data_IF_352604209271
#
_entry.id   IF_352604209271
#
_cell.length_a   1.000
_cell.length_b   1.000
_cell.length_c   1.000
_cell.angle_alpha   90.00
_cell.angle_beta   90.00
_cell.angle_gamma   90.00
#
_symmetry.space_group_name_H-M   'P 1'
#
loop_
_entity.id
_entity.type
_entity.pdbx_description
1 polymer ?
#
# COMPACT_ATOMS: atom_id res chain seq x y z
N UNK A 1 -14.69 15.68 -8.74
CA UNK A 1 -13.37 15.84 -9.84
C UNK A 1 -14.48 15.57 -10.77
N UNK A 2 -14.31 16.28 -12.15
CA UNK A 2 -15.06 16.60 -13.58
C UNK A 2 -14.56 15.49 -14.40
N UNK A 3 -14.93 15.35 -15.50
CA UNK A 3 -14.45 14.41 -16.70
C UNK A 3 -13.27 14.92 -17.77
N UNK A 4 -13.02 16.42 -17.91
CA UNK A 4 -12.09 16.83 -17.46
C UNK A 4 -10.56 17.12 -17.03
N UNK A 5 -11.14 17.38 -15.75
CA UNK A 5 -10.23 16.85 -14.38
C UNK A 5 -9.61 15.53 -14.67
N UNK A 6 -10.15 14.64 -14.86
CA UNK A 6 -9.92 13.43 -15.00
C UNK A 6 -8.87 13.08 -15.72
N UNK A 7 -9.48 13.43 -17.22
CA UNK A 7 -8.74 13.15 -18.37
C UNK A 7 -7.27 13.84 -18.47
N UNK A 8 -7.18 14.73 -17.73
CA UNK A 8 -6.08 15.64 -17.41
C UNK A 8 -4.91 15.16 -16.36
N UNK A 9 -5.76 14.45 -15.50
CA UNK A 9 -5.04 14.08 -14.22
C UNK A 9 -4.09 12.20 -14.91
N UNK A 10 -4.85 11.72 -15.78
CA UNK A 10 -4.67 10.89 -16.24
C UNK A 10 -3.82 11.46 -17.50
N UNK A 11 -3.58 11.80 -18.04
CA UNK A 11 -2.92 12.31 -18.73
C UNK A 11 -1.55 12.38 -18.44
N UNK A 12 -1.50 13.57 -16.88
CA UNK A 12 -0.25 13.62 -15.99
C UNK A 12 0.47 12.41 -15.50
N UNK A 13 -0.43 11.25 -15.05
CA UNK A 13 -0.13 10.36 -14.44
C UNK A 13 0.97 9.52 -15.64
N UNK A 14 0.04 9.08 -17.03
CA UNK A 14 0.58 8.73 -17.94
C UNK A 14 2.34 9.26 -18.63
N UNK A 15 2.09 10.35 -18.36
CA UNK A 15 3.64 11.11 -18.41
C UNK A 15 4.66 11.05 -17.99
N UNK A 16 4.18 10.58 -16.31
CA UNK A 16 4.92 10.18 -15.17
C UNK A 16 6.30 9.51 -15.25
N UNK A 17 7.74 9.40 -15.33
CA UNK A 17 8.58 8.87 -16.25
C UNK A 17 8.35 7.91 -14.66
N UNK A 18 9.43 8.73 -13.29
CA UNK A 18 9.32 7.81 -12.32
C UNK A 18 8.40 6.81 -11.82
N UNK A 19 8.34 5.99 -11.86
CA UNK A 19 7.51 4.67 -11.00
C UNK A 19 6.84 4.79 -9.99
N UNK A 20 7.36 4.86 -9.01
CA UNK A 20 7.09 5.80 -7.60
C UNK A 20 6.42 6.57 -7.49
N UNK A 21 6.49 7.98 -8.19
CA UNK A 21 6.05 8.79 -8.07
C UNK A 21 4.43 8.74 -9.04
N UNK A 22 4.69 8.07 -10.32
CA UNK A 22 3.43 7.80 -11.41
C UNK A 22 2.43 6.86 -10.18
N UNK A 23 2.77 5.94 -9.25
CA UNK A 23 2.09 5.02 -8.52
C UNK A 23 1.34 5.96 -7.20
N UNK A 24 1.89 7.16 -6.76
CA UNK A 24 1.90 7.97 -5.70
C UNK A 24 0.44 8.71 -6.00
N UNK A 25 1.12 9.17 -7.33
CA UNK A 25 -0.11 10.00 -8.54
C UNK A 25 -1.71 9.36 -8.54
N UNK A 26 -1.32 8.02 -8.92
CA UNK A 26 -2.45 6.90 -9.27
C UNK A 26 -3.03 6.69 -8.23
N UNK A 27 -2.65 6.29 -7.61
CA UNK A 27 -3.22 6.11 -5.80
C UNK A 27 -4.05 7.27 -5.47
N UNK A 28 -3.44 8.57 -5.24
CA UNK A 28 -4.19 9.44 -4.82
C UNK A 28 -5.67 10.30 -5.42
N UNK A 29 -5.34 9.64 -6.85
CA UNK A 29 -6.84 9.90 -7.55
C UNK A 29 -7.70 8.62 -7.55
N UNK A 30 -7.27 7.64 -7.37
CA UNK A 30 -8.01 6.49 -7.29
C UNK A 30 -8.79 6.56 -5.41
N UNK A 31 -7.77 6.88 -4.55
CA UNK A 31 -8.49 7.30 -3.29
C UNK A 31 -9.94 8.15 -3.36
N UNK A 32 -9.35 9.37 -4.26
CA UNK A 32 -10.38 10.27 -4.24
C UNK A 32 -11.77 10.39 -5.07
N UNK A 33 -11.52 9.49 -6.07
CA UNK A 33 -12.79 9.20 -7.17
C UNK A 33 -13.67 8.33 -5.93
N UNK A 34 -12.95 7.40 -5.37
CA UNK A 34 -13.74 6.17 -4.72
C UNK A 34 -14.27 7.44 -3.40
N UNK A 35 -13.65 7.77 -2.73
CA UNK A 35 -14.31 8.66 -1.79
C UNK A 35 -15.33 9.23 -1.73
N UNK A 36 -15.26 10.14 -3.45
CA UNK A 36 -16.47 10.97 -3.89
C UNK A 36 -17.49 10.20 -3.67
N UNK A 37 -17.65 8.58 -3.92
CA UNK A 37 -18.42 7.43 -3.84
C UNK A 37 -19.21 7.36 -2.23
N UNK A 38 -18.30 7.50 -1.10
CA UNK A 38 -18.44 6.64 -0.04
C UNK A 38 -17.20 5.90 0.59
N UNK A 39 -16.28 5.54 -0.55
CA UNK A 39 -15.45 4.54 -0.04
C UNK A 39 -14.05 4.64 0.13
N UNK A 40 -13.59 4.54 1.07
CA UNK A 40 -11.98 5.24 1.93
C UNK A 40 -11.48 3.83 1.63
N UNK A 41 -10.17 3.58 0.82
CA UNK A 41 -9.27 2.94 0.52
C UNK A 41 -8.02 3.40 1.14
N UNK A 42 -7.54 2.28 1.39
CA UNK A 42 -6.27 2.13 2.32
C UNK A 42 -4.83 1.75 1.03
N UNK A 43 -4.13 2.08 0.94
CA UNK A 43 -3.00 0.92 0.90
C UNK A 43 -2.44 0.18 1.06
N UNK A 44 -2.02 -0.88 1.16
CA UNK A 44 -1.72 -2.19 1.55
C UNK A 44 -0.53 -3.11 1.15
N UNK A 45 -0.28 -4.26 1.54
CA UNK A 45 0.44 -5.00 0.64
C UNK A 45 2.29 -4.47 0.87
N UNK A 46 2.75 -4.79 -0.85
CA UNK A 46 3.93 -4.22 -0.82
C UNK A 46 3.72 -2.60 -1.68
N UNK A 47 3.19 -2.46 -2.35
CA UNK A 47 2.95 -0.59 -2.73
C UNK A 47 2.82 -0.04 -0.98
N UNK A 48 2.28 -0.56 0.12
CA UNK A 48 2.70 0.42 1.28
C UNK A 48 4.29 0.20 1.34
N UNK A 49 4.83 -0.71 1.50
CA UNK A 49 6.55 -0.71 1.83
C UNK A 49 7.27 -0.36 0.64
N UNK A 50 6.83 -0.11 -0.76
CA UNK A 50 7.83 0.71 -1.83
C UNK A 50 7.10 2.26 -1.08
N UNK A 51 5.99 2.70 -0.79
CA UNK A 51 5.68 4.02 -0.36
C UNK A 51 6.63 4.19 0.78
N UNK A 52 6.94 3.59 1.56
CA UNK A 52 7.17 3.50 2.77
C UNK A 52 9.49 3.97 2.53
N UNK A 53 9.85 3.00 1.69
CA UNK A 53 10.84 2.75 1.59
C UNK A 53 11.43 3.77 0.00
N UNK A 54 10.45 4.71 -0.18
CA UNK A 54 11.20 5.66 -1.14
C UNK A 54 12.03 4.97 -2.76
N UNK A 55 10.83 3.64 -2.74
CA UNK A 55 11.50 2.79 -3.94
C UNK A 55 12.55 2.22 -3.76
N UNK A 56 12.95 1.87 -2.93
CA UNK A 56 13.69 1.11 -2.30
C UNK A 56 13.37 -0.70 -2.36
N UNK A 57 12.14 -0.94 -2.69
CA UNK A 57 11.59 -1.99 -2.97
C UNK A 57 10.59 -1.93 -4.29
N UNK A 58 9.94 -2.33 -5.22
CA UNK A 58 9.33 -2.20 -5.78
C UNK A 58 8.18 -2.97 -6.23
N UNK A 59 6.88 -2.99 -6.19
CA UNK A 59 5.78 -3.80 -5.73
C UNK A 59 5.47 -4.32 -7.22
N UNK A 60 5.37 -3.16 -8.53
CA UNK A 60 4.64 -3.52 -9.23
C UNK A 60 3.19 -2.96 -9.36
N UNK A 61 2.58 -3.61 -8.23
CA UNK A 61 1.31 -2.90 -8.28
C UNK A 61 0.78 -1.90 -7.28
N UNK A 62 -0.46 -1.67 -7.42
CA UNK A 62 -0.87 -1.22 -5.90
C UNK A 62 -2.01 -1.69 -5.30
N UNK A 63 -2.05 -2.35 -4.47
CA UNK A 63 -2.80 -2.96 -3.23
C UNK A 63 -3.64 -2.08 -2.94
N UNK A 64 -4.52 -2.11 -2.14
CA UNK A 64 -6.37 -1.21 -1.69
C UNK A 64 -6.58 -2.48 -1.35
N UNK A 65 -7.02 -1.85 0.12
CA UNK A 65 -8.25 -2.71 1.11
C UNK A 65 -9.03 -1.27 1.28
N UNK A 66 -10.35 -1.66 2.24
CA UNK A 66 -11.26 -0.92 2.36
C UNK A 66 -11.26 -0.94 3.79
N UNK A 67 -11.96 0.34 4.48
CA UNK A 67 -12.00 0.21 6.50
C UNK A 67 -13.30 -0.05 6.65
N UNK A 68 -14.67 -0.43 5.58
CA UNK A 68 -15.91 -0.64 5.42
C UNK A 68 -16.26 -2.19 5.21
N UNK A 69 -17.01 -3.10 6.00
CA UNK A 69 -17.33 -4.21 5.52
C UNK A 69 -18.28 -4.17 4.25
N UNK A 70 -18.64 -2.96 3.77
CA UNK A 70 -19.35 -2.86 2.22
C UNK A 70 -18.84 -2.19 1.51
N UNK A 71 -18.58 -3.36 0.36
CA UNK A 71 -17.54 -2.99 -0.53
C UNK A 71 -18.02 -2.15 -1.83
N UNK A 72 -17.30 -1.79 -2.78
CA UNK A 72 -17.85 -0.83 -3.82
C UNK A 72 -18.41 -2.10 -5.01
N UNK A 73 -19.49 -1.95 -5.46
CA UNK A 73 -20.34 -3.21 -6.33
C UNK A 73 -19.14 -3.17 -7.54
N UNK A 74 -19.32 -4.43 -8.57
CA UNK A 74 -18.10 -4.86 -9.65
C UNK A 74 -18.41 -3.14 -11.13
N UNK A 75 -19.84 -3.03 -11.01
CA UNK A 75 -20.14 -1.62 -11.73
C UNK A 75 -19.66 -0.37 -11.50
N UNK A 76 -19.55 0.07 -9.89
CA UNK A 76 -18.91 1.05 -9.18
C UNK A 76 -17.46 0.88 -9.70
N UNK A 77 -16.47 -0.17 -9.34
CA UNK A 77 -15.51 -0.43 -9.53
C UNK A 77 -15.10 0.15 -10.62
N UNK A 78 -15.84 -0.48 -11.94
CA UNK A 78 -15.82 -0.24 -13.41
C UNK A 78 -15.90 1.47 -13.64
N UNK A 79 -17.06 2.17 -13.26
CA UNK A 79 -17.28 3.67 -13.21
C UNK A 79 -16.38 4.49 -12.96
N UNK A 80 -15.26 3.90 -11.92
CA UNK A 80 -13.96 4.62 -11.31
C UNK A 80 -12.65 3.95 -12.51
N UNK A 81 -12.78 3.15 -12.71
CA UNK A 81 -11.65 2.92 -13.22
C UNK A 81 -11.32 2.91 -14.77
N UNK A 82 -12.21 3.11 -15.96
CA UNK A 82 -12.74 2.98 -17.00
C UNK A 82 -12.28 4.00 -17.60
N UNK A 83 -12.60 5.18 -16.71
CA UNK A 83 -12.29 6.82 -17.44
C UNK A 83 -10.66 7.13 -17.15
N UNK A 84 -10.18 6.16 -16.32
CA UNK A 84 -9.10 6.31 -16.29
C UNK A 84 -8.29 5.38 -17.17
N UNK A 85 -8.68 5.21 -18.36
CA UNK A 85 -7.99 3.82 -19.12
C UNK A 85 -7.74 2.69 -18.66
N UNK A 86 -8.73 2.69 -17.10
CA UNK A 86 -8.41 1.24 -17.10
C UNK A 86 -9.30 -0.28 -17.93
N UNK A 87 -8.33 -1.49 -18.20
CA UNK A 87 -7.82 -2.56 -18.28
C UNK A 87 -8.33 -3.32 -17.70
N UNK A 88 -9.71 -5.02 -17.53
CA UNK A 88 -9.70 -5.83 -16.24
C UNK A 88 -8.07 -6.76 -16.78
N UNK A 89 -7.97 -7.07 -16.36
CA UNK A 89 -6.79 -8.22 -16.54
C UNK A 89 -7.40 -9.27 -15.65
N UNK A 90 -7.87 -10.84 -15.73
CA UNK A 90 -7.84 -11.13 -14.72
C UNK A 90 -9.08 -10.72 -13.70
N UNK A 91 -8.40 -10.79 -12.57
CA UNK A 91 -8.94 -9.49 -11.38
C UNK A 91 -8.72 -8.42 -11.23
N UNK A 92 -7.37 -8.58 -11.64
CA UNK A 92 -6.73 -7.12 -11.49
C UNK A 92 -7.36 -5.99 -12.33
N UNK A 93 -6.91 -4.95 -11.91
CA UNK A 93 -7.05 -3.56 -13.45
C UNK A 93 -5.47 -3.13 -13.66
N UNK A 94 -5.20 -3.00 -14.91
CA UNK A 94 -4.38 -2.45 -15.25
C UNK A 94 -5.10 -1.01 -15.68
N UNK A 95 -4.30 0.04 -15.02
CA UNK A 95 -4.39 1.71 -15.01
C UNK A 95 -3.18 2.51 -15.06
N UNK A 96 -2.91 3.41 -16.29
CA UNK A 96 -2.00 3.88 -16.37
C UNK A 96 -0.59 3.54 -16.42
N UNK A 97 -0.53 2.22 -16.98
CA UNK A 97 0.20 1.08 -17.32
C UNK A 97 0.46 0.20 -15.55
N UNK A 98 0.03 0.84 -14.74
CA UNK A 98 0.00 0.00 -13.53
C UNK A 98 -0.63 -0.79 -12.98
N UNK A 99 -0.38 -2.00 -12.48
CA UNK A 99 -1.59 -3.33 -11.70
C UNK A 99 -2.03 -2.18 -10.61
N UNK A 100 -3.64 -2.40 -10.27
CA UNK A 100 -4.38 -2.22 -9.32
C UNK A 100 -4.98 -3.21 -8.90
N UNK A 101 -5.05 -3.72 -7.40
CA UNK A 101 -5.89 -4.31 -6.61
C UNK A 101 -6.25 -4.37 -5.73
N UNK A 102 -8.01 -3.98 -6.16
CA UNK A 102 -8.95 -3.88 -4.65
C UNK A 102 -9.21 -5.50 -4.12
N UNK A 103 -8.23 -5.52 -3.44
CA UNK A 103 -8.82 -6.31 -1.84
C UNK A 103 -9.80 -6.28 -0.95
N UNK A 104 -10.05 -7.44 -0.12
CA UNK A 104 -10.76 -6.95 1.14
C UNK A 104 -11.22 -6.07 2.05
N UNK A 105 -11.20 -6.06 3.27
CA UNK A 105 -11.27 -5.14 3.87
C UNK A 105 -9.65 -5.27 4.63
N UNK A 106 -9.20 -4.53 5.83
CA UNK A 106 -7.86 -4.18 6.14
C UNK A 106 -8.65 -5.26 7.81
N UNK A 107 -8.09 -6.39 7.91
CA UNK A 107 -8.85 -7.21 8.90
C UNK A 107 -7.98 -6.98 10.12
N UNK A 108 -6.53 -6.58 10.00
CA UNK A 108 -5.55 -6.31 11.41
C UNK A 108 -6.02 -5.11 11.80
N UNK A 109 -6.16 -5.18 13.37
CA UNK A 109 -6.17 -4.20 14.45
C UNK A 109 -5.15 -3.81 14.58
N UNK A 110 -4.56 -2.18 14.76
CA UNK A 110 -3.53 -1.22 15.08
C UNK A 110 -3.98 -0.62 16.21
N UNK A 111 -3.26 0.04 16.92
CA UNK A 111 -3.64 1.36 18.07
C UNK A 111 -3.01 2.48 16.88
N UNK A 112 -2.57 2.24 16.03
CA UNK A 112 -1.68 3.50 15.22
C UNK A 112 -2.80 4.16 14.20
N UNK A 113 -2.42 4.97 14.23
CA UNK A 113 -3.60 5.84 13.35
C UNK A 113 -3.01 5.47 11.56
N UNK A 114 -3.68 5.38 10.55
CA UNK A 114 -2.88 5.02 9.08
C UNK A 114 -2.18 6.39 8.81
N UNK A 115 -1.24 6.34 8.02
CA UNK A 115 0.00 7.31 7.69
C UNK A 115 -1.08 7.81 6.33
N UNK A 116 -0.86 9.24 6.35
CA UNK A 116 -1.23 9.98 5.14
C UNK A 116 -0.34 10.19 4.41
N UNK A 117 -0.14 10.33 2.99
CA UNK A 117 0.54 11.24 1.84
C UNK A 117 -0.42 12.06 1.24
N UNK A 118 -0.20 13.02 0.88
CA UNK A 118 -0.86 14.09 -0.18
C UNK A 118 -0.28 14.00 -1.70
N UNK A 119 -0.87 13.71 -1.94
CA UNK A 119 -0.20 13.54 -3.90
C UNK A 119 -1.32 15.12 -4.61
N UNK A 120 -0.95 15.20 -5.42
CA UNK A 120 -1.78 16.42 -6.27
C UNK A 120 -2.96 16.13 -6.54
N UNK A 121 -3.63 14.60 -6.73
CA UNK A 121 -4.58 14.31 -6.79
C UNK A 121 -5.60 13.68 -5.62
N UNK A 122 -4.85 14.19 -4.66
CA UNK A 122 -5.67 13.82 -2.76
C UNK A 122 -4.57 13.10 -2.37
N UNK A 123 -5.49 13.16 -1.34
CA UNK A 123 -4.83 12.14 -0.05
C UNK A 123 -4.93 10.77 0.20
N UNK A 124 -3.87 9.76 0.22
CA UNK A 124 -3.85 8.83 0.56
C UNK A 124 -3.21 7.99 1.26
N UNK A 125 -4.55 6.76 2.04
CA UNK A 125 -4.31 6.69 3.29
C UNK A 125 -3.55 5.29 3.20
N UNK A 126 -2.24 5.62 4.05
CA UNK A 126 -1.77 4.07 3.63
C UNK A 126 -1.24 3.24 5.27
N UNK A 127 -1.53 1.81 5.13
CA UNK A 127 -1.18 0.98 6.44
C UNK A 127 0.00 1.43 7.36
N UNK A 128 -0.46 1.60 8.89
CA UNK A 128 0.57 2.14 9.75
C UNK A 128 1.76 1.11 9.37
N UNK A 129 3.44 1.65 9.40
CA UNK A 129 4.70 0.95 8.66
C UNK A 129 4.62 -0.12 9.93
N UNK A 130 4.87 -0.03 11.42
CA UNK A 130 4.50 -1.07 11.90
C UNK A 130 3.75 -2.24 11.23
N UNK A 131 2.66 -1.97 11.25
CA UNK A 131 1.68 -3.06 10.77
C UNK A 131 1.83 -3.57 9.57
N UNK A 132 2.59 -2.67 8.50
CA UNK A 132 2.79 -2.77 7.37
C UNK A 132 3.90 -4.41 7.18
N UNK A 133 5.17 -3.77 8.11
CA UNK A 133 6.04 -4.47 7.98
C UNK A 133 6.03 -5.72 8.62
N UNK A 134 4.76 -6.20 10.10
CA UNK A 134 4.88 -7.47 10.60
C UNK A 134 3.86 -8.10 9.79
N UNK A 135 2.89 -7.59 8.86
CA UNK A 135 2.52 -7.89 7.73
C UNK A 135 3.46 -9.08 7.18
N UNK A 136 4.17 -7.93 6.31
CA UNK A 136 5.73 -8.62 5.55
C UNK A 136 6.32 -9.53 5.99
N UNK A 137 6.63 -9.46 7.64
CA UNK A 137 7.48 -10.89 8.21
C UNK A 137 6.70 -11.87 8.24
N UNK A 138 5.35 -11.79 8.34
CA UNK A 138 4.42 -12.99 8.63
C UNK A 138 4.20 -13.34 7.12
N UNK A 139 4.23 -13.22 5.87
CA UNK A 139 4.16 -13.40 4.45
C UNK A 139 5.31 -13.86 4.02
N UNK A 140 6.61 -13.85 4.65
CA UNK A 140 7.71 -13.69 4.40
C UNK A 140 8.32 -15.22 5.09
N UNK A 141 7.08 -16.21 5.76
CA UNK A 141 7.04 -17.94 6.04
C UNK A 141 6.98 -18.57 4.79
N UNK A 142 6.32 -18.23 3.76
CA UNK A 142 5.72 -18.75 2.85
C UNK A 142 6.16 -18.07 1.14
N UNK A 143 7.28 -16.99 1.29
CA UNK A 143 7.22 -16.34 0.27
C UNK A 143 8.87 -15.42 0.24
N UNK A 144 9.34 -16.06 -0.74
CA UNK A 144 11.39 -14.91 -0.73
C UNK A 144 10.83 -13.44 -1.00
N UNK A 145 9.95 -13.09 -1.69
CA UNK A 145 9.50 -11.98 -2.36
C UNK A 145 9.23 -11.39 -1.11
N UNK A 146 8.45 -11.52 -0.17
CA UNK A 146 8.28 -10.61 1.07
C UNK A 146 9.61 -11.06 2.25
N UNK A 147 10.12 -11.97 2.07
CA UNK A 147 11.54 -11.74 2.59
C UNK A 147 12.00 -10.84 2.39
N UNK A 148 12.06 -10.10 0.95
CA UNK A 148 13.12 -9.47 0.51
C UNK A 148 12.95 -7.56 0.80
N UNK A 149 10.89 -7.69 0.81
CA UNK A 149 10.12 -6.64 1.20
C UNK A 149 10.14 -5.99 2.56
N UNK A 150 10.29 -7.18 3.80
CA UNK A 150 10.36 -7.09 5.20
C UNK A 150 11.86 -6.46 5.53
N UNK A 151 12.71 -7.07 4.57
CA UNK A 151 14.31 -6.57 4.79
C UNK A 151 14.22 -5.01 4.70
N UNK A 152 13.95 -4.61 3.22
CA UNK A 152 13.60 -3.06 3.10
C UNK A 152 13.29 -2.16 4.08
N UNK A 153 11.81 -2.70 4.07
CA UNK A 153 11.35 -1.49 5.13
C UNK A 153 11.51 -1.57 6.70
N UNK A 154 12.42 -2.96 7.32
CA UNK A 154 13.20 -3.13 8.74
C UNK A 154 14.64 -1.76 8.67
N UNK A 155 15.33 -1.90 7.13
CA UNK A 155 16.28 -1.17 7.14
C UNK A 155 15.70 0.50 7.10
N UNK A 156 14.74 0.58 5.98
CA UNK A 156 13.56 2.38 6.50
C UNK A 156 13.53 2.19 7.98
N UNK A 157 13.00 1.49 8.80
CA UNK A 157 12.42 1.73 9.71
C UNK A 157 14.01 2.17 10.99
N UNK A 158 14.75 1.30 10.69
CA UNK A 158 15.91 1.50 11.76
C UNK A 158 16.71 3.10 11.16
N UNK A 159 16.24 3.65 10.53
CA UNK A 159 17.15 4.92 9.81
C UNK A 159 15.21 6.23 10.60
N UNK A 160 14.52 5.53 10.35
CA UNK A 160 12.92 6.59 11.31
C UNK A 160 13.01 6.79 13.09
N UNK A 161 13.06 7.07 13.09
CA UNK A 161 13.39 7.56 14.49
C UNK A 161 12.15 7.91 15.12
N UNK A 162 10.77 7.83 14.36
CA UNK A 162 9.20 7.89 14.64
C UNK A 162 8.68 6.55 14.41
N UNK A 163 9.60 5.74 14.04
CA UNK A 163 9.04 4.35 14.07
C UNK A 163 8.99 3.80 15.43
N UNK A 164 7.49 2.93 15.74
CA UNK A 164 7.79 2.30 16.93
C UNK A 164 7.87 1.00 16.98
N UNK A 165 8.88 0.91 17.52
CA UNK A 165 9.59 -0.95 17.50
C UNK A 165 8.67 -1.56 18.59
N UNK A 166 8.17 -0.90 19.88
CA UNK A 166 7.40 -1.45 20.76
C UNK A 166 6.09 -2.00 20.46
N UNK A 167 5.22 -1.15 19.36
CA UNK A 167 4.07 -1.54 18.54
C UNK A 167 4.37 -2.79 17.79
N UNK A 168 5.25 -2.75 17.21
CA UNK A 168 6.00 -3.09 15.57
C UNK A 168 6.18 -5.02 16.91
N UNK A 169 6.84 -4.93 17.85
CA UNK A 169 6.67 -6.06 18.83
C UNK A 169 5.45 -6.28 19.29
N UNK A 170 4.87 -5.72 19.59
CA UNK A 170 3.52 -5.75 19.77
C UNK A 170 2.70 -7.07 19.12
N UNK A 171 2.68 -6.18 17.78
CA UNK A 171 1.85 -7.11 17.29
C UNK A 171 2.02 -8.00 16.22
N UNK A 172 3.44 -8.34 16.56
CA UNK A 172 4.28 -9.47 15.66
C UNK A 172 3.93 -10.41 17.23
N UNK A 173 3.17 -10.28 18.20
CA UNK A 173 3.45 -10.91 19.14
C UNK A 173 1.82 -12.08 19.32
N UNK A 174 1.41 -10.81 18.62
CA UNK A 174 -0.59 -11.22 18.39
C UNK A 174 -0.42 -12.89 18.09
N UNK A 175 -1.56 -13.37 18.02
CA UNK A 175 -1.57 -14.96 18.02
C UNK A 175 -1.91 -14.64 16.54
N UNK A 176 -2.77 -14.03 16.00
CA UNK A 176 -3.00 -14.17 14.40
C UNK A 176 -1.71 -14.00 13.95
N UNK A 177 -0.59 -13.59 14.18
CA UNK A 177 0.56 -13.12 13.54
C UNK A 177 1.56 -14.35 13.58
N UNK A 178 1.78 -13.83 15.28
CA UNK A 178 2.78 -15.06 15.92
C UNK A 178 4.40 -14.76 15.16
N UNK A 179 4.81 -14.00 14.81
CA UNK A 179 6.21 -13.55 14.53
C UNK A 179 6.97 -13.15 14.87
N UNK A 180 7.02 -13.16 16.01
CA UNK A 180 7.72 -11.95 17.03
C UNK A 180 9.41 -12.57 17.01
N UNK A 181 9.27 -13.59 16.82
CA UNK A 181 10.52 -14.59 16.50
C UNK A 181 11.59 -13.68 15.63
N UNK A 182 10.75 -14.22 14.02
CA UNK A 182 11.16 -13.59 12.99
C UNK A 182 11.58 -12.46 12.81
N UNK A 183 11.12 -11.25 13.37
CA UNK A 183 10.83 -10.02 13.30
C UNK A 183 11.87 -9.31 13.91
N UNK A 184 12.55 -10.00 15.35
CA UNK A 184 13.65 -9.63 16.03
C UNK A 184 14.65 -10.36 15.22
N UNK A 185 15.05 -11.60 14.70
CA UNK A 185 15.86 -12.23 14.33
C UNK A 185 16.25 -11.76 12.93
N UNK A 186 15.17 -11.08 12.10
CA UNK A 186 15.67 -10.55 10.70
C UNK A 186 15.80 -8.59 11.21
N UNK A 187 15.83 -8.31 12.02
CA UNK A 187 16.05 -6.85 12.53
C UNK A 187 17.26 -7.01 12.81
N UNK A 188 18.11 -8.05 13.97
CA UNK A 188 19.34 -8.15 14.31
C UNK A 188 20.41 -8.18 12.63
N UNK A 189 19.70 -9.11 11.86
CA UNK A 189 20.80 -9.72 10.58
C UNK A 189 20.51 -8.21 10.25
N UNK A 190 19.64 -7.86 9.65
CA UNK A 190 19.76 -5.81 8.58
C UNK A 190 20.67 -5.01 9.43
N UNK A 191 20.85 -4.95 11.02
CA UNK A 191 21.44 -4.03 11.51
C UNK A 191 22.82 -4.53 11.11
N UNK A 192 23.34 -6.19 11.17
CA UNK A 192 24.51 -6.61 11.52
C UNK A 192 25.22 -6.22 10.19
N UNK A 193 24.60 -6.19 8.76
CA UNK A 193 24.50 -5.67 7.35
C UNK A 193 24.95 -4.40 7.16
N UNK A 194 24.77 -3.08 7.95
CA UNK A 194 25.29 -1.92 7.81
C UNK A 194 26.18 -1.63 8.21
#
# INVERSE_FOLDING_TARGET
>A
MTGAEIADARADIEATDDLLERAMKLAGLITTLFAQRGFHLVVVGGSAVEFYTEGGYMSGDIDFCRRSLKGPSPRLVRDVLLPLGGTCVGRNWQVCGLFVDLLGIVESETSKEYRELVTPYGKVSILPPELALVERVFYSLDSEECVASARQMIAAALEDPAFDWCEAERLAGLPDFNVLSELRAMREDVARCR
#
